data_IF_183722686324
#
_entry.id   IF_183722686324
#
_cell.length_a   1.000
_cell.length_b   1.000
_cell.length_c   1.000
_cell.angle_alpha   90.00
_cell.angle_beta   90.00
_cell.angle_gamma   90.00
#
_symmetry.space_group_name_H-M   'P 1'
#
loop_
_entity.id
_entity.type
_entity.pdbx_description
1 polymer ?
#
# COMPACT_ATOMS: atom_id res chain seq x y z
N UNK A 1 11.95 -14.13 -3.82
CA UNK A 1 11.38 -15.20 -2.97
C UNK A 1 11.50 -15.18 -1.30
N UNK A 2 10.75 -15.76 -0.40
CA UNK A 2 11.04 -15.80 1.01
C UNK A 2 11.26 -16.89 0.60
N UNK A 3 12.91 -17.70 1.17
CA UNK A 3 12.88 -19.02 1.75
C UNK A 3 12.86 -19.11 3.25
N UNK A 4 12.28 -19.90 4.15
CA UNK A 4 12.06 -20.14 5.21
C UNK A 4 13.86 -20.43 5.99
N UNK A 5 14.17 -20.09 7.25
CA UNK A 5 15.37 -20.88 7.65
C UNK A 5 15.15 -22.31 7.89
N UNK A 6 16.06 -23.10 7.01
CA UNK A 6 15.79 -24.29 7.19
C UNK A 6 16.78 -24.86 8.26
N UNK A 7 15.60 -25.25 9.22
CA UNK A 7 16.15 -26.29 10.87
C UNK A 7 16.12 -27.51 9.91
N UNK A 8 17.49 -28.21 10.23
CA UNK A 8 17.91 -29.18 10.31
C UNK A 8 16.74 -30.78 10.62
N UNK A 9 16.10 -30.06 11.43
CA UNK A 9 14.92 -31.30 11.92
C UNK A 9 13.75 -31.06 11.78
N UNK A 10 13.40 -29.93 10.64
CA UNK A 10 11.66 -29.64 10.52
C UNK A 10 11.37 -29.08 9.00
N UNK A 11 10.71 -29.70 8.62
CA UNK A 11 10.76 -29.09 6.96
C UNK A 11 9.55 -28.40 7.66
N UNK A 12 9.85 -27.17 7.93
CA UNK A 12 8.86 -25.95 8.26
C UNK A 12 9.02 -25.05 6.29
N UNK A 13 7.77 -25.31 6.15
CA UNK A 13 7.09 -24.51 4.94
C UNK A 13 6.76 -22.99 4.79
N UNK A 14 6.94 -22.87 6.59
CA UNK A 14 6.20 -21.75 6.55
C UNK A 14 6.71 -20.71 8.08
N UNK A 15 6.52 -19.49 8.34
CA UNK A 15 7.50 -19.32 9.62
C UNK A 15 8.40 -18.02 9.04
N UNK A 16 9.26 -17.71 10.05
CA UNK A 16 10.45 -16.74 9.55
C UNK A 16 11.24 -16.88 8.61
N UNK A 17 11.74 -16.18 7.78
CA UNK A 17 12.81 -16.78 6.71
C UNK A 17 13.73 -15.37 6.05
N UNK A 18 14.46 -15.75 4.98
CA UNK A 18 15.23 -14.92 4.50
C UNK A 18 14.73 -14.25 3.31
N UNK A 19 14.34 -13.00 2.41
CA UNK A 19 14.33 -13.16 0.84
C UNK A 19 16.03 -12.41 0.60
N UNK A 20 16.11 -12.82 -0.26
CA UNK A 20 17.45 -12.67 -1.17
C UNK A 20 17.24 -11.30 -2.48
N UNK A 21 17.21 -10.27 -2.91
CA UNK A 21 17.03 -8.82 -3.60
C UNK A 21 18.15 -8.68 -4.27
N UNK A 22 18.29 -8.42 -5.89
CA UNK A 22 19.17 -7.91 -6.39
C UNK A 22 18.97 -7.07 -6.91
N UNK A 23 19.24 -5.58 -6.01
CA UNK A 23 19.42 -4.42 -6.04
C UNK A 23 20.26 -3.89 -7.05
N UNK A 24 19.86 -3.23 -7.96
CA UNK A 24 21.10 -2.10 -8.42
C UNK A 24 20.59 -0.36 -9.01
N UNK A 25 21.30 0.27 -8.93
CA UNK A 25 21.28 1.71 -9.31
C UNK A 25 21.29 1.81 -10.97
N UNK A 26 19.85 2.73 -11.04
CA UNK A 26 20.10 2.73 -12.53
C UNK A 26 20.15 4.51 -12.98
N UNK A 27 21.11 4.64 -13.84
CA UNK A 27 20.83 6.16 -14.53
C UNK A 27 19.54 6.65 -14.59
N UNK A 28 19.33 7.87 -15.34
CA UNK A 28 17.88 8.12 -16.64
C UNK A 28 18.23 7.24 -17.57
N UNK A 29 19.36 7.08 -18.05
CA UNK A 29 19.65 6.43 -19.21
C UNK A 29 19.67 4.89 -19.16
N UNK A 30 19.11 4.36 -17.86
CA UNK A 30 18.86 3.04 -17.80
C UNK A 30 19.90 2.42 -18.02
N UNK A 31 20.88 2.71 -17.25
CA UNK A 31 22.36 2.18 -17.44
C UNK A 31 22.83 1.65 -15.83
N UNK A 32 23.06 0.68 -15.36
CA UNK A 32 24.08 0.22 -14.07
C UNK A 32 24.87 1.35 -13.75
N UNK A 33 25.09 1.83 -12.59
CA UNK A 33 25.88 2.96 -12.17
C UNK A 33 26.05 2.15 -10.70
N UNK A 34 27.50 2.95 -10.52
CA UNK A 34 28.36 2.58 -9.33
C UNK A 34 27.44 2.72 -7.80
N UNK A 35 27.23 2.13 -6.75
CA UNK A 35 26.34 2.34 -5.62
C UNK A 35 26.50 3.57 -5.03
N UNK A 36 27.81 4.36 -5.02
CA UNK A 36 27.94 5.53 -4.51
C UNK A 36 27.39 6.75 -5.26
N UNK A 37 26.78 6.76 -6.63
CA UNK A 37 26.03 7.55 -7.16
C UNK A 37 24.38 7.34 -7.02
N UNK A 38 24.04 6.51 -6.10
CA UNK A 38 22.83 6.07 -5.32
C UNK A 38 22.75 7.03 -4.66
N UNK A 39 21.50 7.65 -4.56
CA UNK A 39 20.87 8.76 -3.64
C UNK A 39 21.12 8.13 -2.11
N UNK A 40 21.62 8.34 -0.49
CA UNK A 40 22.01 8.06 0.70
C UNK A 40 20.79 7.41 0.88
N UNK A 41 19.53 7.19 0.91
CA UNK A 41 18.70 7.00 1.43
C UNK A 41 18.29 5.25 0.69
N UNK A 42 19.24 5.69 -0.37
CA UNK A 42 18.99 3.82 -1.29
C UNK A 42 20.31 3.12 -0.37
N UNK A 43 21.39 3.94 -0.48
CA UNK A 43 22.27 3.15 -0.19
C UNK A 43 22.07 2.17 0.69
N UNK A 44 21.73 2.22 1.94
CA UNK A 44 21.72 0.46 2.67
C UNK A 44 20.14 -0.43 1.64
N UNK A 45 19.42 -0.07 0.58
CA UNK A 45 18.55 -1.02 -0.20
C UNK A 45 19.67 -1.53 -0.94
N UNK A 46 20.53 -1.15 -1.73
CA UNK A 46 21.83 -1.50 -2.49
C UNK A 46 22.60 -2.61 -1.65
N UNK A 47 22.96 -2.59 -0.84
CA UNK A 47 24.22 -2.94 -0.07
C UNK A 47 23.48 -4.12 0.92
N UNK A 48 22.26 -4.10 1.33
CA UNK A 48 21.38 -5.01 1.81
C UNK A 48 20.84 -5.68 1.12
N UNK A 49 21.16 -6.83 0.54
CA UNK A 49 20.79 -7.78 -0.30
C UNK A 49 19.85 -8.71 0.09
N UNK A 50 20.09 -9.06 1.85
CA UNK A 50 19.21 -10.14 2.62
C UNK A 50 18.55 -9.56 3.02
N UNK A 51 17.26 -9.99 3.37
CA UNK A 51 16.03 -9.47 4.44
C UNK A 51 15.52 -9.94 5.22
N UNK A 52 14.98 -10.41 6.36
CA UNK A 52 14.07 -10.51 6.74
C UNK A 52 12.69 -10.69 6.15
N UNK A 53 12.09 -11.86 6.41
CA UNK A 53 10.66 -12.02 5.43
C UNK A 53 10.07 -13.12 6.46
N UNK A 54 8.83 -12.71 5.98
CA UNK A 54 7.80 -14.28 7.16
C UNK A 54 6.84 -14.62 5.73
N UNK A 55 6.82 -16.03 6.01
CA UNK A 55 5.88 -17.00 4.90
C UNK A 55 4.39 -17.56 6.18
N UNK A 56 3.50 -16.99 5.59
CA UNK A 56 1.94 -17.03 6.26
C UNK A 56 1.79 -18.91 7.01
N UNK A 57 1.81 -19.02 8.08
CA UNK A 57 1.25 -20.52 7.89
C UNK A 57 -0.23 -21.07 7.71
N UNK A 58 -0.37 -21.99 6.87
CA UNK A 58 -2.10 -21.99 6.97
C UNK A 58 -2.78 -22.31 8.15
N UNK A 59 -3.82 -21.05 8.26
CA UNK A 59 -4.93 -20.93 9.41
C UNK A 59 -4.35 -19.27 10.07
N UNK A 60 -3.16 -19.03 9.79
CA UNK A 60 -2.59 -17.55 10.29
C UNK A 60 -3.22 -16.58 9.26
N UNK A 61 -3.84 -15.70 10.50
CA UNK A 61 -4.28 -14.11 9.66
C UNK A 61 -3.04 -13.51 9.51
N UNK A 62 -2.58 -13.32 8.41
CA UNK A 62 -0.63 -12.49 8.54
C UNK A 62 -1.12 -10.98 7.55
N UNK A 63 -1.05 -9.96 8.30
CA UNK A 63 -1.35 -8.48 7.65
C UNK A 63 0.09 -8.22 6.77
N UNK A 64 -0.35 -7.55 5.78
CA UNK A 64 0.99 -6.78 5.55
C UNK A 64 1.45 -5.65 6.72
N UNK A 65 2.44 -4.96 6.38
CA UNK A 65 2.79 -4.04 6.61
C UNK A 65 1.98 -2.52 6.11
N UNK A 66 2.21 -1.41 7.07
CA UNK A 66 1.34 -0.73 6.93
C UNK A 66 2.11 0.23 6.22
N UNK A 67 0.84 0.81 4.69
CA UNK A 67 1.58 1.17 3.85
C UNK A 67 2.04 3.12 4.48
N UNK A 68 3.04 3.31 3.78
CA UNK A 68 3.75 4.96 4.10
C UNK A 68 1.88 6.07 4.20
N UNK A 69 1.85 6.68 5.33
CA UNK A 69 0.97 7.49 4.77
C UNK A 69 0.63 8.36 4.07
N UNK A 70 -0.78 8.80 3.64
CA UNK A 70 -1.06 9.71 2.79
C UNK A 70 -0.37 10.96 2.73
N UNK A 71 -0.74 11.72 1.69
CA UNK A 71 -0.77 13.20 1.85
C UNK A 71 -1.70 13.97 2.85
N UNK A 72 -1.53 15.09 3.37
CA UNK A 72 -2.79 15.47 4.22
C UNK A 72 -3.72 16.33 3.58
N UNK A 73 -4.55 15.67 3.94
CA UNK A 73 -5.71 16.13 3.04
C UNK A 73 -6.49 17.21 4.03
N UNK A 74 -7.04 18.32 3.30
CA UNK A 74 -7.74 19.04 3.26
C UNK A 74 -8.86 19.68 2.32
N UNK A 75 -10.13 20.56 3.04
CA UNK A 75 -10.64 20.53 1.71
C UNK A 75 -10.63 22.41 1.66
N UNK A 76 -10.25 22.22 0.51
CA UNK A 76 -10.27 24.04 -0.18
C UNK A 76 -10.59 24.30 0.66
N UNK A 77 -12.33 24.54 0.37
CA UNK A 77 -13.41 25.42 1.44
C UNK A 77 -12.53 26.02 3.17
N UNK A 78 -11.85 24.51 3.64
CA UNK A 78 -11.62 25.03 4.77
C UNK A 78 -10.05 25.84 5.15
N UNK A 79 -8.99 25.64 3.82
CA UNK A 79 -8.38 25.82 3.34
C UNK A 79 -8.02 27.11 3.22
N UNK A 80 -9.29 27.63 2.42
CA UNK A 80 -9.96 29.49 2.08
C UNK A 80 -10.07 30.04 3.50
N UNK A 81 -10.81 29.27 4.58
CA UNK A 81 -10.99 29.85 5.69
C UNK A 81 -9.58 29.98 6.19
N UNK A 82 -8.74 29.79 5.94
CA UNK A 82 -7.01 29.40 6.70
C UNK A 82 -7.08 28.04 7.70
N UNK A 83 -8.03 27.29 7.50
CA UNK A 83 -7.67 26.18 8.20
C UNK A 83 -6.45 25.41 8.05
N UNK A 84 -5.38 25.13 8.52
CA UNK A 84 -4.42 24.17 8.59
C UNK A 84 -4.57 22.69 9.07
N UNK A 85 -5.83 22.28 9.57
CA UNK A 85 -5.70 21.14 10.79
C UNK A 85 -6.44 20.02 9.28
N UNK A 86 -5.54 19.11 8.83
CA UNK A 86 -6.31 18.46 7.90
C UNK A 86 -6.03 16.42 8.76
N UNK A 87 -6.10 15.30 7.45
CA UNK A 87 -5.98 14.06 8.17
C UNK A 87 -4.95 13.58 7.34
N UNK A 88 -4.22 12.64 7.57
CA UNK A 88 -3.92 11.55 6.79
C UNK A 88 -3.98 10.44 6.86
N UNK A 89 -4.40 9.55 6.03
CA UNK A 89 -4.19 7.67 6.31
C UNK A 89 -3.68 7.24 5.78
N UNK A 90 -3.72 5.89 6.18
CA UNK A 90 -2.46 4.92 6.08
C UNK A 90 -3.45 3.29 6.00
N UNK A 91 -2.83 2.40 5.16
CA UNK A 91 -3.69 1.14 5.04
C UNK A 91 -2.86 0.01 5.21
N UNK A 92 -3.39 -1.72 5.37
CA UNK A 92 -3.03 -2.46 4.96
C UNK A 92 -4.00 -3.61 4.90
N UNK A 93 -3.09 -4.67 3.99
CA UNK A 93 -3.96 -5.66 3.12
C UNK A 93 -3.67 -6.96 3.99
N UNK A 94 -4.77 -7.63 4.00
CA UNK A 94 -5.00 -9.68 4.51
C UNK A 94 -4.12 -10.05 3.58
N UNK A 95 -2.95 -11.10 3.82
CA UNK A 95 -2.04 -11.43 2.97
C UNK A 95 -2.19 -12.62 3.35
N UNK A 96 -2.57 -13.53 4.07
CA UNK A 96 -3.18 -14.46 4.23
C UNK A 96 -4.52 -14.88 4.83
N UNK A 97 -5.53 -15.40 4.30
CA UNK A 97 -6.74 -15.72 4.89
C UNK A 97 -6.72 -16.36 6.12
N UNK A 98 -7.40 -16.53 7.66
CA UNK A 98 -7.86 -17.72 8.03
C UNK A 98 -8.20 -19.34 7.55
N UNK A 99 -7.95 -19.91 8.09
CA UNK A 99 -8.49 -21.17 7.85
C UNK A 99 -10.60 -21.00 8.21
N UNK A 100 -11.47 -21.65 6.95
CA UNK A 100 -13.02 -21.06 7.48
C UNK A 100 -13.04 -21.33 8.52
N UNK A 101 -12.33 -22.47 9.53
CA UNK A 101 -13.09 -22.96 10.62
C UNK A 101 -12.29 -22.30 11.98
N UNK A 102 -12.11 -20.92 11.53
CA UNK A 102 -11.11 -19.93 12.82
C UNK A 102 -11.85 -18.19 12.33
N UNK A 103 -11.90 -17.76 13.22
CA UNK A 103 -11.97 -16.53 13.18
C UNK A 103 -11.85 -15.33 12.27
N UNK A 104 -12.50 -14.52 11.47
CA UNK A 104 -12.26 -13.90 10.73
C UNK A 104 -10.82 -12.78 11.38
N UNK A 105 -10.15 -12.67 10.71
CA UNK A 105 -9.32 -11.30 10.93
C UNK A 105 -9.57 -9.77 11.50
N UNK A 106 -9.84 -10.01 12.92
CA UNK A 106 -10.38 -8.91 13.84
C UNK A 106 -9.16 -8.01 14.04
N UNK A 107 -8.78 -7.24 12.69
CA UNK A 107 -7.87 -6.75 12.86
C UNK A 107 -8.29 -5.25 11.94
N UNK A 108 -7.96 -3.92 12.60
CA UNK A 108 -7.96 -2.37 12.09
C UNK A 108 -7.64 -2.73 10.35
N UNK A 109 -8.19 -2.18 9.99
CA UNK A 109 -6.89 -2.22 8.31
C UNK A 109 -6.41 -0.99 7.51
N UNK A 110 -7.61 0.14 8.34
CA UNK A 110 -7.25 1.52 8.08
C UNK A 110 -6.83 2.21 9.16
N UNK A 111 -6.15 3.49 9.65
CA UNK A 111 -6.23 4.45 10.36
C UNK A 111 -6.17 5.94 9.46
N UNK A 112 -6.41 6.71 10.70
CA UNK A 112 -6.05 8.23 10.05
C UNK A 112 -5.62 8.70 11.72
N UNK A 113 -5.27 9.93 10.95
CA UNK A 113 -4.43 11.08 11.86
C UNK A 113 -4.29 12.17 11.86
N UNK A 114 -4.46 13.42 12.47
CA UNK A 114 -3.89 14.75 11.95
C UNK A 114 -3.05 14.92 11.77
N UNK A 115 -2.99 16.40 10.53
CA UNK A 115 -1.80 16.77 9.76
C UNK A 115 -1.52 17.93 9.76
N UNK A 116 -0.77 18.82 9.57
CA UNK A 116 -0.71 20.05 8.51
C UNK A 116 -0.33 19.97 7.85
N UNK A 117 -2.03 20.77 6.65
CA UNK A 117 -1.39 21.06 5.60
C UNK A 117 -1.30 22.38 5.11
N UNK A 118 -0.17 21.99 3.53
CA UNK A 118 0.59 23.00 3.15
C UNK A 118 -0.44 23.60 1.91
N UNK A 119 -1.02 22.66 1.71
CA UNK A 119 -1.97 22.72 0.30
C UNK A 119 -3.56 22.23 0.40
N UNK A 120 -4.90 22.71 -0.43
CA UNK A 120 -5.83 21.67 -0.20
C UNK A 120 -5.72 20.97 -1.75
N UNK A 121 -7.04 19.96 -1.57
CA UNK A 121 -7.34 18.70 -2.22
C UNK A 121 -8.60 19.25 -2.70
N UNK A 122 -9.13 18.92 -3.97
CA UNK A 122 -10.29 18.35 -4.79
C UNK A 122 -10.64 17.34 -5.33
N UNK A 123 -11.76 16.67 -4.70
CA UNK A 123 -11.56 15.57 -5.72
C UNK A 123 -13.15 15.75 -7.04
N UNK A 124 -12.74 15.29 -7.94
CA UNK A 124 -13.72 15.01 -9.32
C UNK A 124 -14.20 13.93 -9.01
N UNK A 125 -15.91 13.67 -9.46
CA UNK A 125 -16.46 12.42 -9.65
C UNK A 125 -16.64 12.13 -11.23
N UNK A 126 -17.04 11.29 -11.13
CA UNK A 126 -17.06 10.87 -13.18
C UNK A 126 -17.77 9.51 -12.84
N UNK A 127 -18.89 9.13 -13.90
CA UNK A 127 -19.08 7.87 -14.17
C UNK A 127 -19.18 7.45 -15.46
N UNK A 128 -19.17 5.98 -15.35
CA UNK A 128 -19.08 5.32 -17.18
C UNK A 128 -20.44 5.31 -17.43
N UNK A 129 -20.53 4.70 -18.30
CA UNK A 129 -21.44 4.27 -19.00
C UNK A 129 -22.63 2.88 -18.22
N UNK A 130 -23.99 3.17 -18.59
CA UNK A 130 -24.70 2.06 -17.76
C UNK A 130 -24.23 0.61 -18.93
N UNK A 131 -24.26 -0.53 -17.85
CA UNK A 131 -24.11 -1.69 -18.33
C UNK A 131 -25.97 -1.67 -18.12
N UNK A 132 -26.45 -1.87 -19.14
CA UNK A 132 -27.80 -2.45 -19.18
C UNK A 132 -28.19 -3.97 -18.70
N UNK A 133 -26.97 -4.35 -18.94
CA UNK A 133 -27.17 -6.40 -18.75
C UNK A 133 -27.38 -6.44 -17.11
N UNK A 134 -26.59 -5.99 -16.46
CA UNK A 134 -26.11 -5.95 -14.96
C UNK A 134 -26.85 -4.77 -14.51
N UNK A 135 -27.53 -4.17 -14.83
CA UNK A 135 -28.04 -2.74 -14.28
C UNK A 135 -26.73 -1.89 -13.70
N UNK A 136 -25.45 -1.59 -13.93
CA UNK A 136 -24.22 -1.57 -13.37
C UNK A 136 -23.83 -0.64 -14.08
N UNK A 137 -23.07 0.46 -12.99
CA UNK A 137 -21.74 1.55 -13.53
C UNK A 137 -20.67 1.67 -13.29
N UNK A 138 -19.53 2.01 -13.76
CA UNK A 138 -18.20 2.47 -12.80
C UNK A 138 -18.36 3.79 -12.45
N UNK A 139 -17.99 4.16 -11.21
CA UNK A 139 -17.58 5.83 -10.50
C UNK A 139 -15.95 5.47 -10.64
N UNK A 140 -15.40 6.74 -10.97
CA UNK A 140 -14.30 7.17 -10.44
C UNK A 140 -13.98 8.41 -9.72
N UNK A 141 -13.78 8.26 -8.71
CA UNK A 141 -13.14 9.95 -7.92
C UNK A 141 -11.77 9.49 -8.16
N UNK A 142 -11.64 11.29 -8.64
CA UNK A 142 -9.98 11.32 -9.00
C UNK A 142 -9.58 12.59 -7.82
N UNK A 143 -8.36 12.61 -7.46
CA UNK A 143 -7.82 13.44 -6.78
C UNK A 143 -7.38 14.28 -7.75
N UNK A 144 -7.40 15.62 -7.86
CA UNK A 144 -6.55 16.43 -8.57
C UNK A 144 -5.35 16.80 -8.80
N UNK A 145 -5.18 16.48 -7.55
CA UNK A 145 -3.18 17.31 -7.70
C UNK A 145 -2.54 15.81 -8.00
N UNK A 146 -2.77 14.91 -7.76
CA UNK A 146 -1.60 13.97 -8.24
C UNK A 146 -2.09 12.58 -9.33
N UNK A 147 -3.49 13.25 -9.39
CA UNK A 147 -4.42 12.39 -10.41
C UNK A 147 -4.84 10.52 -9.49
N UNK A 148 -4.41 10.47 -8.67
CA UNK A 148 -4.90 9.29 -7.78
C UNK A 148 -6.59 9.01 -8.38
N UNK A 149 -6.97 7.83 -8.83
CA UNK A 149 -8.33 7.76 -9.02
C UNK A 149 -8.29 6.32 -8.55
N UNK A 150 -9.79 6.23 -7.38
CA UNK A 150 -10.19 5.30 -6.67
C UNK A 150 -11.69 5.10 -7.76
N UNK A 151 -11.70 3.66 -7.96
CA UNK A 151 -12.78 2.84 -8.41
C UNK A 151 -13.78 2.38 -7.85
N UNK A 152 -15.02 2.66 -8.26
CA UNK A 152 -16.05 1.81 -7.49
C UNK A 152 -17.48 1.60 -8.20
N UNK A 153 -18.49 0.17 -8.35
CA UNK A 153 -19.12 0.50 -9.45
C UNK A 153 -20.21 0.96 -8.06
N UNK A 154 -21.21 1.06 -9.12
CA UNK A 154 -22.96 1.76 -9.00
C UNK A 154 -23.58 0.49 -9.36
N UNK A 155 -24.39 -0.02 -8.52
CA UNK A 155 -25.40 -0.51 -8.88
C UNK A 155 -27.09 -0.07 -8.82
N UNK A 156 -28.08 -0.23 -9.91
CA UNK A 156 -29.11 0.49 -9.52
C UNK A 156 -29.70 -0.41 -8.75
N UNK A 157 -30.84 -0.15 -8.04
CA UNK A 157 -31.48 -1.29 -6.76
C UNK A 157 -33.04 -0.99 -7.69
#
# INVERSE_FOLDING_TARGET
MCLPYVSTSQMNFCGMGVQERNVSCLSDYNRRVNTSMCSKDLEKLVTQTIRPCHVPCPGECFLSEWSSWSHCFISCEDFEQRFRQGVQARSRAILAHPMPSNPPCNTTMWEDRPCEASQCTLFKWSAGEWDVQTGRRRVVCERTYDGLQVEGEYVAR
#
